data_IF_784380239483
#
_entry.id   IF_784380239483
#
_cell.length_a   1.000
_cell.length_b   1.000
_cell.length_c   1.000
_cell.angle_alpha   90.00
_cell.angle_beta   90.00
_cell.angle_gamma   90.00
#
_symmetry.space_group_name_H-M   'P 1'
#
loop_
_entity.id
_entity.type
_entity.pdbx_description
1 polymer ?
#
# COMPACT_ATOMS: atom_id res chain seq x y z
N UNK A 1 37.81 31.43 -20.26
CA UNK A 1 36.69 31.78 -20.51
C UNK A 1 36.18 33.24 -20.49
N UNK A 2 35.54 33.66 -21.16
CA UNK A 2 34.65 35.12 -20.69
C UNK A 2 33.82 34.55 -19.90
N UNK A 3 33.38 35.57 -19.08
CA UNK A 3 32.13 35.79 -17.97
C UNK A 3 30.86 35.64 -18.38
N UNK A 4 30.57 34.85 -17.77
CA UNK A 4 28.90 35.17 -18.39
C UNK A 4 28.21 36.36 -18.43
N UNK A 5 27.36 36.90 -19.18
CA UNK A 5 27.14 38.52 -18.71
C UNK A 5 24.87 37.79 -17.92
N UNK A 6 25.15 38.08 -16.31
CA UNK A 6 23.72 38.06 -16.05
C UNK A 6 23.10 39.70 -16.11
N UNK A 7 21.48 38.92 -16.12
CA UNK A 7 20.17 40.51 -16.47
C UNK A 7 20.83 40.29 -14.54
N UNK A 8 19.94 41.65 -14.04
CA UNK A 8 19.92 41.70 -12.60
C UNK A 8 18.97 40.84 -12.32
N UNK A 9 18.01 40.20 -12.48
CA UNK A 9 17.39 39.34 -11.80
C UNK A 9 17.90 37.87 -11.81
N UNK A 10 18.79 37.63 -12.98
CA UNK A 10 19.44 36.29 -13.19
C UNK A 10 20.42 36.19 -12.02
N UNK A 11 21.15 37.67 -11.75
CA UNK A 11 22.31 37.59 -10.52
C UNK A 11 21.43 37.65 -9.25
N UNK A 12 20.41 38.17 -9.28
CA UNK A 12 19.75 37.98 -8.01
C UNK A 12 19.12 36.30 -7.60
N UNK A 13 18.92 35.29 -8.37
CA UNK A 13 18.89 34.47 -8.44
C UNK A 13 20.02 33.50 -8.20
N UNK A 14 21.04 33.49 -9.14
CA UNK A 14 22.56 33.15 -8.26
C UNK A 14 23.13 33.31 -7.56
N UNK A 15 22.94 34.58 -6.58
CA UNK A 15 23.01 34.99 -5.37
C UNK A 15 22.59 34.13 -4.16
N UNK A 16 21.03 33.57 -4.38
CA UNK A 16 20.95 33.11 -3.77
C UNK A 16 20.92 31.79 -3.65
N UNK A 17 21.89 30.69 -4.58
CA UNK A 17 22.15 30.00 -4.69
C UNK A 17 23.17 29.15 -4.25
N UNK A 18 24.00 31.03 -4.56
CA UNK A 18 25.84 30.91 -3.79
C UNK A 18 25.27 31.06 -2.07
N UNK A 19 24.12 31.63 -1.84
CA UNK A 19 24.14 31.74 -0.33
C UNK A 19 24.04 30.01 0.14
N UNK A 20 22.99 29.56 -0.55
CA UNK A 20 22.87 28.09 0.42
C UNK A 20 23.91 27.65 0.30
N UNK A 21 24.50 27.14 -0.94
CA UNK A 21 25.93 26.28 -1.18
C UNK A 21 27.26 27.01 -0.30
N UNK A 22 27.25 27.99 0.09
CA UNK A 22 28.17 28.52 1.20
C UNK A 22 27.83 28.21 2.62
N UNK A 23 26.54 27.86 2.86
CA UNK A 23 25.97 27.49 3.80
C UNK A 23 26.30 25.98 4.02
N UNK A 24 26.71 25.04 3.23
CA UNK A 24 26.85 23.52 3.25
C UNK A 24 27.85 23.63 1.83
N UNK A 25 29.23 23.69 2.24
CA UNK A 25 30.00 23.60 1.33
C UNK A 25 30.66 22.04 0.37
N UNK A 26 29.52 21.37 1.21
CA UNK A 26 29.30 20.21 0.53
C UNK A 26 28.86 20.06 -0.63
N UNK A 27 27.56 20.44 -1.19
CA UNK A 27 27.38 20.51 -2.05
C UNK A 27 27.10 21.37 -3.38
N UNK A 28 28.92 21.76 -3.31
CA UNK A 28 29.59 22.60 -4.16
C UNK A 28 29.63 21.33 -5.72
N UNK A 29 30.09 20.41 -5.02
CA UNK A 29 30.34 19.26 -6.20
C UNK A 29 28.78 18.58 -7.16
N UNK A 30 27.95 18.52 -6.15
CA UNK A 30 26.59 18.59 -6.55
C UNK A 30 26.23 19.26 -7.55
N UNK A 31 25.69 20.62 -6.87
CA UNK A 31 25.92 21.59 -7.82
C UNK A 31 26.05 22.12 -9.68
N UNK A 32 27.77 21.28 -9.00
CA UNK A 32 28.75 21.45 -10.60
C UNK A 32 27.43 20.55 -11.77
N UNK A 33 27.82 19.11 -11.12
CA UNK A 33 26.80 17.90 -11.90
C UNK A 33 25.75 18.89 -12.00
N UNK A 34 24.72 19.11 -11.37
CA UNK A 34 23.27 19.67 -11.64
C UNK A 34 23.35 20.92 -13.05
N UNK A 35 24.44 21.83 -12.78
CA UNK A 35 24.63 22.63 -13.80
C UNK A 35 25.08 22.19 -15.19
N UNK A 36 25.83 20.89 -15.05
CA UNK A 36 26.45 20.41 -16.55
C UNK A 36 25.80 19.39 -16.97
N UNK A 37 24.53 18.62 -16.65
CA UNK A 37 24.36 17.32 -16.80
C UNK A 37 22.75 17.88 -16.50
N UNK A 38 22.00 18.46 -16.20
CA UNK A 38 21.08 18.75 -15.92
C UNK A 38 20.73 17.89 -14.11
N UNK A 39 19.00 17.80 -13.89
CA UNK A 39 18.45 17.57 -12.90
C UNK A 39 17.38 16.34 -12.86
N UNK A 40 17.04 15.38 -12.48
CA UNK A 40 15.69 14.93 -12.57
C UNK A 40 15.30 14.50 -10.98
N UNK A 41 14.23 15.19 -10.60
CA UNK A 41 13.24 15.16 -9.24
C UNK A 41 13.31 13.78 -9.26
N UNK A 42 13.51 12.56 -8.59
CA UNK A 42 12.75 11.49 -8.45
C UNK A 42 11.05 11.79 -7.55
N UNK A 43 10.55 11.72 -8.22
CA UNK A 43 8.71 11.83 -7.73
C UNK A 43 8.92 10.87 -6.52
N UNK A 44 8.48 11.18 -5.30
CA UNK A 44 8.57 10.40 -4.23
C UNK A 44 7.87 9.25 -4.30
N UNK A 45 6.63 9.30 -5.24
CA UNK A 45 5.40 8.51 -5.61
C UNK A 45 5.33 8.27 -6.85
N UNK A 46 4.89 7.25 -7.66
CA UNK A 46 4.37 7.14 -8.62
C UNK A 46 3.02 6.42 -9.18
N UNK A 47 1.98 6.39 -9.91
CA UNK A 47 1.09 5.57 -10.19
C UNK A 47 0.86 4.05 -9.70
N UNK A 48 0.05 3.56 -9.22
CA UNK A 48 0.15 2.72 -8.87
C UNK A 48 0.82 2.56 -7.35
N UNK A 49 1.22 3.01 -6.82
CA UNK A 49 1.85 3.17 -5.11
C UNK A 49 0.77 3.20 -4.64
N UNK A 50 0.56 2.34 -3.55
CA UNK A 50 0.56 2.41 -1.96
C UNK A 50 0.75 3.13 -1.16
N UNK A 51 -0.31 4.04 -0.51
CA UNK A 51 0.68 5.16 -0.03
C UNK A 51 -0.52 5.18 2.00
N UNK A 52 -0.07 5.51 2.63
CA UNK A 52 -1.06 5.58 3.87
C UNK A 52 -1.33 6.98 3.93
N UNK A 53 -2.46 7.30 4.06
CA UNK A 53 -3.47 8.74 3.97
C UNK A 53 -4.68 9.05 5.30
N UNK A 54 -3.99 9.40 6.70
CA UNK A 54 -4.83 9.59 7.75
C UNK A 54 -4.86 8.10 8.26
N UNK A 55 -4.23 7.11 8.30
CA UNK A 55 -4.20 5.61 8.96
C UNK A 55 -4.97 4.50 7.79
N UNK A 56 -5.30 5.12 6.55
CA UNK A 56 -5.95 4.33 5.41
C UNK A 56 -4.86 3.86 4.68
N UNK A 57 -5.02 2.31 4.12
CA UNK A 57 -4.03 2.34 2.73
C UNK A 57 -4.58 2.73 1.70
N UNK A 58 -4.03 3.48 0.79
CA UNK A 58 -4.90 4.46 -0.59
C UNK A 58 -3.60 4.21 -1.70
N UNK A 59 -4.59 4.07 -3.00
CA UNK A 59 -3.41 4.22 -4.34
C UNK A 59 -3.45 5.07 -4.66
N UNK A 60 -2.30 5.58 -5.68
CA UNK A 60 -2.03 6.48 -6.44
C UNK A 60 -2.85 6.25 -7.70
N UNK A 61 -3.85 6.97 -8.34
CA UNK A 61 -4.73 6.62 -9.33
C UNK A 61 -3.84 7.26 -10.14
N UNK A 62 -3.80 8.33 -10.52
CA UNK A 62 -3.14 9.89 -10.93
C UNK A 62 -2.69 10.78 -10.54
N UNK A 63 -2.04 11.39 -11.08
CA UNK A 63 -1.61 13.09 -10.57
C UNK A 63 -2.13 13.99 -11.54
N UNK A 64 -2.09 15.01 -10.89
CA UNK A 64 -3.47 15.71 -11.59
C UNK A 64 -2.64 16.94 -12.24
N UNK A 65 -1.90 17.19 -13.17
CA UNK A 65 -0.86 17.69 -13.74
C UNK A 65 -1.61 18.93 -15.33
N UNK A 66 -2.95 19.22 -15.26
CA UNK A 66 -3.57 20.38 -15.95
C UNK A 66 -2.85 21.65 -15.64
N UNK A 67 -2.16 22.23 -14.64
CA UNK A 67 -1.51 23.45 -14.07
C UNK A 67 -0.09 23.69 -13.45
N UNK A 68 0.11 24.69 -13.60
CA UNK A 68 1.38 25.01 -13.43
C UNK A 68 1.36 24.81 -11.67
N UNK A 69 2.39 23.33 -10.94
CA UNK A 69 2.10 23.00 -9.92
C UNK A 69 2.88 24.02 -9.06
N UNK A 70 2.07 25.05 -7.66
CA UNK A 70 1.78 25.93 -7.14
C UNK A 70 2.55 25.17 -5.85
N UNK A 71 4.41 25.82 -5.14
CA UNK A 71 4.45 25.08 -3.94
C UNK A 71 3.67 25.22 -2.64
N UNK A 72 2.45 24.70 -2.81
CA UNK A 72 1.29 25.17 -1.41
C UNK A 72 1.20 24.24 -0.44
N UNK A 73 2.37 23.30 -0.34
CA UNK A 73 2.72 21.98 0.78
C UNK A 73 1.66 21.25 0.38
N UNK A 74 0.86 20.83 -0.84
CA UNK A 74 -0.37 19.83 -1.54
C UNK A 74 0.39 19.08 -2.19
N UNK A 75 -0.01 17.30 -2.10
CA UNK A 75 0.20 16.96 -3.14
C UNK A 75 -0.99 16.61 -4.43
N UNK A 76 -0.54 17.25 -5.36
CA UNK A 76 -1.31 17.30 -6.61
C UNK A 76 -1.25 15.79 -7.58
N UNK A 77 -1.90 15.12 -6.62
CA UNK A 77 -2.07 13.46 -6.87
C UNK A 77 -3.75 12.80 -6.44
N UNK A 78 -4.85 11.85 -6.97
CA UNK A 78 -5.52 11.19 -6.63
C UNK A 78 -5.52 9.99 -5.94
N UNK A 79 -5.64 9.94 -4.74
CA UNK A 79 -5.59 9.08 -3.63
C UNK A 79 -7.21 7.98 -3.68
N UNK A 80 -6.76 7.20 -4.20
CA UNK A 80 -8.36 6.15 -3.98
C UNK A 80 -7.95 4.91 -2.42
N UNK A 81 -9.08 5.70 -1.80
CA UNK A 81 -9.04 4.36 -0.67
C UNK A 81 -9.31 2.69 -1.12
N UNK A 82 -8.11 2.00 -0.63
CA UNK A 82 -8.60 0.66 -1.00
C UNK A 82 -9.85 0.12 0.34
N UNK A 83 -9.88 0.60 1.15
CA UNK A 83 -11.51 0.03 2.08
C UNK A 83 -12.71 0.04 1.41
N UNK A 84 -13.04 1.38 0.34
CA UNK A 84 -14.12 1.72 0.20
C UNK A 84 -14.24 2.25 -1.68
N UNK A 85 -13.04 2.38 -1.82
CA UNK A 85 -13.24 3.41 -3.58
C UNK A 85 -13.25 4.55 -3.44
N UNK A 86 -13.28 5.12 -2.19
CA UNK A 86 -13.05 6.79 -2.11
C UNK A 86 -12.22 7.44 -2.86
N UNK A 87 -12.12 8.71 -3.24
CA UNK A 87 -11.32 9.39 -4.37
C UNK A 87 -11.17 10.47 -3.74
N UNK A 88 -9.70 11.00 -2.89
CA UNK A 88 -9.36 12.38 -2.38
C UNK A 88 -7.77 12.75 -3.45
N UNK A 89 -8.44 13.98 -2.90
CA UNK A 89 -7.54 15.14 -4.15
C UNK A 89 -7.01 16.41 -2.98
N UNK A 90 -5.95 16.95 -3.57
CA UNK A 90 -5.42 17.86 -2.87
C UNK A 90 -4.92 17.51 -1.34
N UNK A 91 -4.34 16.17 -1.12
CA UNK A 91 -4.34 16.55 0.45
C UNK A 91 -2.72 16.89 1.00
N UNK A 92 -2.75 17.37 2.05
CA UNK A 92 -1.46 17.49 2.68
C UNK A 92 -0.19 16.75 2.56
N UNK A 93 0.76 17.22 1.70
CA UNK A 93 2.30 16.30 1.79
C UNK A 93 2.46 15.59 2.70
N UNK A 94 2.66 16.12 4.11
CA UNK A 94 2.93 15.80 5.24
C UNK A 94 2.05 14.45 5.78
N UNK A 95 0.49 14.56 5.51
CA UNK A 95 0.08 13.41 5.74
C UNK A 95 0.05 11.89 4.40
N UNK A 96 1.04 12.16 3.75
CA UNK A 96 0.82 10.72 2.97
C UNK A 96 2.20 10.40 3.11
N UNK A 97 2.43 8.70 3.04
CA UNK A 97 3.46 8.39 2.63
C UNK A 97 3.54 7.00 1.78
N UNK A 98 4.73 6.72 1.57
CA UNK A 98 4.79 5.07 1.18
C UNK A 98 3.98 4.02 2.33
N UNK A 99 3.28 2.96 2.00
CA UNK A 99 3.07 2.27 2.80
C UNK A 99 3.82 1.13 3.21
N UNK A 100 4.07 0.65 4.25
CA UNK A 100 5.39 -0.56 4.16
C UNK A 100 4.86 -1.87 3.69
N UNK A 101 5.65 -2.62 3.87
CA UNK A 101 5.50 -4.02 3.05
C UNK A 101 4.45 -4.79 4.10
N UNK A 102 4.55 -4.21 5.11
CA UNK A 102 3.69 -5.14 6.41
C UNK A 102 2.27 -4.88 6.03
N UNK A 103 2.14 -3.48 5.81
CA UNK A 103 0.53 -2.91 5.50
C UNK A 103 0.05 -3.19 4.10
N UNK A 104 0.26 -3.23 3.25
CA UNK A 104 0.51 -3.94 2.06
C UNK A 104 0.06 -5.55 2.38
N UNK A 105 0.64 -6.42 3.10
CA UNK A 105 0.41 -7.67 3.22
C UNK A 105 -1.05 -7.74 3.75
N UNK A 106 -1.36 -6.90 4.86
CA UNK A 106 -2.02 -6.80 5.73
C UNK A 106 -3.51 -6.15 4.90
N UNK A 107 -3.52 -5.34 3.83
CA UNK A 107 -4.58 -4.85 3.21
C UNK A 107 -5.28 -6.18 2.39
N UNK A 108 -4.12 -6.35 1.17
CA UNK A 108 -4.31 -7.76 0.69
C UNK A 108 -5.02 -8.44 1.10
N UNK A 109 -4.64 -9.16 2.25
CA UNK A 109 -4.75 -10.69 2.66
C UNK A 109 -6.29 -9.92 3.65
N UNK A 110 -6.85 -8.59 3.90
CA UNK A 110 -8.15 -8.65 4.31
C UNK A 110 -9.06 -8.41 2.89
N UNK A 111 -8.54 -7.78 1.83
CA UNK A 111 -9.21 -8.39 0.47
C UNK A 111 -9.37 -9.37 -0.14
N UNK A 112 -8.59 -10.78 0.14
CA UNK A 112 -8.90 -11.83 -0.23
C UNK A 112 -9.84 -12.07 0.29
N UNK A 113 -10.04 -12.02 1.78
CA UNK A 113 -11.27 -12.31 2.91
C UNK A 113 -12.09 -11.40 2.70
N UNK A 114 -12.50 -10.72 2.23
CA UNK A 114 -13.52 -9.74 2.05
C UNK A 114 -14.56 -10.19 0.44
N UNK A 115 -13.06 -10.80 -0.51
CA UNK A 115 -13.97 -11.07 -1.85
C UNK A 115 -14.47 -12.36 -1.19
N UNK A 116 -14.70 -13.26 -0.04
CA UNK A 116 -15.26 -14.36 0.31
C UNK A 116 -16.33 -13.76 1.08
N UNK A 117 -16.40 -13.24 1.27
CA UNK A 117 -17.67 -12.47 2.38
C UNK A 117 -16.86 -12.77 3.73
N UNK A 118 -16.05 -12.64 4.25
CA UNK A 118 -15.49 -12.88 5.51
C UNK A 118 -14.58 -11.83 6.16
N UNK A 119 -14.38 -11.94 7.25
CA UNK A 119 -13.25 -10.84 7.96
C UNK A 119 -12.15 -12.07 7.95
N UNK A 120 -10.74 -11.20 8.44
CA UNK A 120 -9.94 -11.94 8.03
C UNK A 120 -9.70 -12.79 9.80
N UNK A 121 -9.53 -14.32 9.37
CA UNK A 121 -9.44 -15.18 9.73
C UNK A 121 -10.47 -15.85 10.30
N UNK A 122 -11.75 -15.56 9.52
CA UNK A 122 -12.74 -16.09 10.09
C UNK A 122 -13.26 -17.04 9.47
N UNK A 123 -12.57 -18.10 10.03
CA UNK A 123 -12.90 -19.52 9.69
C UNK A 123 -13.89 -20.67 10.32
N UNK A 124 -14.87 -21.20 9.44
CA UNK A 124 -15.70 -22.15 9.69
C UNK A 124 -15.55 -23.48 9.74
N UNK A 125 -16.56 -24.56 10.27
CA UNK A 125 -16.47 -25.39 9.79
C UNK A 125 -16.36 -26.21 8.46
N UNK A 126 -16.30 -27.10 8.33
CA UNK A 126 -15.97 -27.31 7.05
C UNK A 126 -15.05 -26.54 5.93
N UNK A 127 -14.19 -25.42 6.30
CA UNK A 127 -12.98 -25.06 5.76
C UNK A 127 -12.07 -26.11 5.41
N UNK A 128 -11.49 -25.86 3.78
CA UNK A 128 -10.28 -26.69 3.82
C UNK A 128 -8.98 -25.70 4.22
N UNK A 129 -8.31 -25.98 4.95
CA UNK A 129 -6.76 -25.30 5.06
C UNK A 129 -5.89 -25.89 5.29
N UNK A 130 -5.07 -25.51 4.45
CA UNK A 130 -2.96 -26.11 4.86
C UNK A 130 -2.30 -24.93 5.75
N UNK A 131 -2.29 -26.40 6.79
CA UNK A 131 -1.14 -26.43 7.82
C UNK A 131 0.41 -26.08 7.14
N UNK A 132 1.00 -24.93 7.47
CA UNK A 132 2.34 -24.98 6.88
C UNK A 132 3.52 -26.25 7.08
N UNK A 133 2.79 -26.92 7.92
CA UNK A 133 3.57 -28.45 8.45
C UNK A 133 3.45 -29.80 8.15
N UNK A 134 2.13 -29.66 7.87
CA UNK A 134 1.12 -31.05 7.80
C UNK A 134 0.19 -31.17 6.91
N UNK A 135 0.21 -30.21 5.76
CA UNK A 135 -0.27 -30.43 4.59
C UNK A 135 -2.12 -29.74 4.89
N UNK A 136 -2.63 -30.32 3.63
CA UNK A 136 -4.42 -30.03 3.82
C UNK A 136 -5.20 -30.82 4.50
N UNK A 137 -5.93 -29.88 5.29
CA UNK A 137 -6.59 -30.89 6.44
C UNK A 137 -8.26 -29.60 6.20
N UNK A 138 -9.27 -30.15 6.97
CA UNK A 138 -10.48 -29.19 7.24
C UNK A 138 -10.76 -29.28 8.72
N UNK A 139 -11.39 -28.22 8.78
CA UNK A 139 -11.92 -27.60 10.11
C UNK A 139 -12.83 -28.15 10.53
N UNK A 140 -12.91 -29.04 11.48
CA UNK A 140 -14.01 -30.23 12.30
C UNK A 140 -15.11 -28.57 13.03
N UNK A 141 -14.68 -28.05 13.88
CA UNK A 141 -15.07 -27.00 14.29
C UNK A 141 -14.10 -25.46 14.71
N UNK A 142 -14.65 -24.64 15.07
CA UNK A 142 -14.00 -23.14 15.51
C UNK A 142 -14.39 -23.30 16.98
N UNK A 143 -13.56 -23.45 18.23
CA UNK A 143 -12.94 -22.77 19.52
C UNK A 143 -12.93 -21.61 19.47
N UNK A 144 -13.92 -20.78 20.22
CA UNK A 144 -13.79 -19.61 21.19
C UNK A 144 -12.41 -18.83 21.26
N UNK A 145 -11.75 -19.93 22.15
CA UNK A 145 -10.69 -19.47 22.81
C UNK A 145 -9.04 -20.28 22.33
N UNK A 146 -9.43 -21.15 21.91
CA UNK A 146 -8.14 -21.61 20.91
C UNK A 146 -8.00 -22.16 19.67
N UNK A 147 -9.27 -21.41 18.76
CA UNK A 147 -9.22 -21.40 17.19
C UNK A 147 -10.19 -22.22 16.51
N UNK A 148 -9.80 -22.90 15.43
CA UNK A 148 -9.79 -23.83 14.50
C UNK A 148 -10.09 -25.48 14.66
N UNK A 149 -10.23 -26.27 14.74
CA UNK A 149 -9.60 -27.33 15.31
C UNK A 149 -10.10 -28.66 13.97
N UNK A 150 -8.28 -28.72 13.63
CA UNK A 150 -8.20 -29.45 12.51
C UNK A 150 -8.45 -31.27 12.54
N UNK A 151 -9.57 -31.61 11.79
CA UNK A 151 -9.58 -33.06 11.84
C UNK A 151 -8.48 -34.14 12.27
N UNK A 152 -7.92 -34.40 10.28
CA UNK A 152 -6.97 -34.97 10.72
C UNK A 152 -5.33 -34.86 11.94
N UNK A 153 -5.18 -33.47 12.42
CA UNK A 153 -4.20 -33.52 13.15
C UNK A 153 -4.80 -33.80 14.69
N UNK A 154 -5.63 -33.52 15.34
CA UNK A 154 -7.13 -33.70 16.46
C UNK A 154 -6.52 -32.55 17.23
N UNK A 155 -6.27 -31.08 17.03
CA UNK A 155 -6.14 -29.91 17.98
C UNK A 155 -6.36 -29.29 17.53
N UNK A 156 -6.89 -27.86 18.01
CA UNK A 156 -6.88 -26.30 17.43
C UNK A 156 -5.61 -25.78 17.50
N UNK A 157 -5.59 -25.04 16.31
CA UNK A 157 -4.30 -24.90 15.83
C UNK A 157 -4.49 -23.03 15.73
N UNK A 158 -3.27 -22.06 15.60
CA UNK A 158 -3.33 -20.55 15.72
C UNK A 158 -3.54 -20.60 14.23
N UNK A 159 -4.12 -19.40 13.70
CA UNK A 159 -4.51 -18.43 12.25
C UNK A 159 -3.37 -18.59 11.63
N UNK A 160 -2.08 -18.02 12.40
CA UNK A 160 -0.71 -18.19 12.23
C UNK A 160 0.09 -19.40 11.50
N UNK A 161 -0.77 -20.89 11.98
CA UNK A 161 -0.24 -22.10 11.04
C UNK A 161 -1.05 -22.52 10.11
N UNK A 162 -2.28 -21.77 9.59
CA UNK A 162 -2.74 -22.15 8.59
C UNK A 162 -3.41 -21.37 7.46
N UNK A 163 -3.61 -21.52 6.16
CA UNK A 163 -4.09 -20.55 5.26
C UNK A 163 -5.50 -21.09 4.90
N UNK A 164 -5.88 -20.67 4.92
CA UNK A 164 -7.67 -20.94 3.78
C UNK A 164 -6.89 -21.25 2.37
N UNK A 165 -7.65 -22.29 2.09
CA UNK A 165 -8.06 -22.92 0.75
C UNK A 165 -9.21 -22.76 0.14
N UNK A 166 -9.88 -23.48 0.56
CA UNK A 166 -11.53 -23.58 0.23
C UNK A 166 -12.47 -23.01 1.24
N UNK A 167 -12.97 -22.16 0.90
CA UNK A 167 -14.01 -21.97 2.15
C UNK A 167 -14.93 -23.09 2.24
N UNK A 168 -15.93 -23.20 2.86
CA UNK A 168 -17.07 -24.50 2.95
C UNK A 168 -18.11 -24.08 1.81
N UNK A 169 -18.37 -22.51 2.02
CA UNK A 169 -19.37 -22.24 1.07
C UNK A 169 -19.22 -22.31 -0.53
N UNK A 170 -18.16 -22.39 -0.72
CA UNK A 170 -17.35 -23.04 -1.91
C UNK A 170 -17.00 -24.07 -2.65
N UNK A 171 -17.31 -25.21 -1.31
CA UNK A 171 -17.06 -26.52 -1.97
C UNK A 171 -18.57 -26.79 -3.05
N UNK A 172 -18.01 -27.94 -3.70
CA UNK A 172 -19.09 -28.68 -4.33
C UNK A 172 -19.95 -29.53 -3.84
N UNK A 173 -18.97 -30.36 -3.15
CA UNK A 173 -19.59 -31.81 -2.10
C UNK A 173 -20.58 -31.67 -1.02
N UNK A 174 -20.41 -30.04 -0.50
CA UNK A 174 -21.73 -29.21 0.48
C UNK A 174 -23.12 -29.08 -0.31
N UNK A 175 -23.15 -28.28 -1.82
CA UNK A 175 -24.08 -28.29 -2.39
C UNK A 175 -24.90 -29.52 -2.84
N UNK A 176 -25.81 -30.06 -1.86
CA UNK A 176 -26.99 -31.20 -1.83
C UNK A 176 -28.05 -31.35 -0.84
N UNK A 177 -28.01 -30.52 0.18
CA UNK A 177 -29.72 -30.74 1.30
C UNK A 177 -30.05 -30.02 1.78
N UNK A 178 -30.50 -28.73 0.73
CA UNK A 178 -31.11 -27.70 0.86
C UNK A 178 -32.93 -27.56 -0.03
N UNK A 179 -32.50 -28.77 -1.00
CA UNK A 179 -33.53 -29.35 -2.14
C UNK A 179 -35.02 -29.79 -1.64
N UNK A 180 -35.11 -30.24 -0.47
CA UNK A 180 -36.08 -31.15 0.09
C UNK A 180 -36.88 -29.79 0.64
N UNK A 181 -37.49 -28.75 0.32
CA UNK A 181 -38.84 -28.50 0.78
C UNK A 181 -39.43 -27.46 -0.39
N UNK A 182 -40.18 -28.47 -1.23
CA UNK A 182 -41.08 -27.65 -1.99
C UNK A 182 -41.98 -28.74 -2.63
#
# INVERSE_FOLDING_TARGET
MEPVKLTPKQAETFQKVVEIVNQEPSLWPLLTQILRNGYEIEEPFKVGDWVVWLGDICEIVRFQCDTPMKDDGRCYLTLKRLADGEEFYNTPREDVRLATEKEIAAEKERRRWAAIGREVGEYHAGDFVRHKRYGIDMVEFVDVENGPYLRGLKRCVDDNEIELICPVEHRFDVKGDDDESA
#
